data_IF_258901007244
#
_entry.id   IF_258901007244
#
_cell.length_a   1.000
_cell.length_b   1.000
_cell.length_c   1.000
_cell.angle_alpha   90.00
_cell.angle_beta   90.00
_cell.angle_gamma   90.00
#
_symmetry.space_group_name_H-M   'P 1'
#
loop_
_entity.id
_entity.type
_entity.pdbx_description
1 polymer ?
#
# COMPACT_ATOMS: atom_id res chain seq x y z
N UNK A 1 -15.03 13.23 15.55
CA UNK A 1 -14.44 13.70 13.86
C UNK A 1 -14.53 12.09 13.50
N UNK A 2 -15.64 12.57 12.39
CA UNK A 2 -15.14 10.76 11.39
C UNK A 2 -13.83 10.53 11.20
N UNK A 3 -13.27 9.17 11.12
CA UNK A 3 -12.16 9.55 10.21
C UNK A 3 -11.89 9.89 9.10
N UNK A 4 -11.05 10.01 8.56
CA UNK A 4 -10.35 10.42 7.13
C UNK A 4 -10.58 9.33 6.59
N UNK A 5 -11.32 9.43 4.85
CA UNK A 5 -11.50 8.27 4.32
C UNK A 5 -10.32 7.70 4.31
N UNK A 6 -10.10 6.06 3.99
CA UNK A 6 -8.74 5.51 4.10
C UNK A 6 -7.66 5.67 2.73
N UNK A 7 -8.91 5.69 1.15
CA UNK A 7 -8.17 6.02 0.15
C UNK A 7 -8.79 7.46 -0.27
N UNK A 8 -8.10 7.75 -1.53
CA UNK A 8 -8.82 8.88 -2.93
C UNK A 8 -8.74 8.41 -3.62
N UNK A 9 -9.81 8.50 -4.60
CA UNK A 9 -9.92 7.85 -6.32
C UNK A 9 -9.90 9.18 -6.74
N UNK A 10 -8.85 9.89 -7.42
CA UNK A 10 -8.91 11.19 -8.28
C UNK A 10 -8.77 10.76 -9.41
N UNK A 11 -10.37 11.81 -9.86
CA UNK A 11 -10.48 11.77 -11.50
C UNK A 11 -9.65 12.05 -12.52
N UNK A 12 -9.06 11.35 -13.69
CA UNK A 12 -8.74 11.89 -14.60
C UNK A 12 -9.63 12.02 -15.86
N UNK A 13 -8.61 12.13 -17.13
CA UNK A 13 -9.56 11.89 -18.28
C UNK A 13 -10.41 10.59 -18.39
N UNK A 14 -11.71 11.29 -18.96
CA UNK A 14 -13.35 10.39 -19.49
C UNK A 14 -12.30 9.34 -20.04
N UNK A 15 -11.79 9.73 -21.28
CA UNK A 15 -11.14 8.41 -21.96
C UNK A 15 -9.82 8.06 -21.78
N UNK A 16 -9.31 8.74 -20.44
CA UNK A 16 -8.12 7.22 -19.76
C UNK A 16 -8.52 6.63 -19.80
N UNK A 17 -7.63 5.13 -19.65
CA UNK A 17 -7.59 4.26 -19.17
C UNK A 17 -6.79 3.42 -18.15
N UNK A 18 -5.62 4.41 -17.86
CA UNK A 18 -5.20 4.21 -17.08
C UNK A 18 -5.41 4.96 -15.38
N UNK A 19 -4.93 3.62 -14.46
CA UNK A 19 -5.21 4.24 -13.77
C UNK A 19 -3.82 3.81 -12.47
N UNK A 20 -2.91 5.13 -11.97
CA UNK A 20 -2.23 5.31 -11.36
C UNK A 20 -2.28 4.91 -9.91
N UNK A 21 -1.92 3.70 -9.45
CA UNK A 21 -1.95 3.14 -7.90
C UNK A 21 -0.82 3.60 -6.65
N UNK A 22 -1.71 3.85 -5.65
CA UNK A 22 -0.23 4.03 -4.59
C UNK A 22 -0.56 3.98 -3.53
N UNK A 23 -0.21 2.55 -3.19
CA UNK A 23 -0.92 2.10 -2.41
C UNK A 23 -0.21 2.39 -1.30
N UNK A 24 1.47 2.68 -0.69
CA UNK A 24 2.04 2.72 0.36
C UNK A 24 2.87 3.56 0.75
N UNK A 25 2.06 5.10 0.17
CA UNK A 25 2.87 6.44 0.08
C UNK A 25 2.49 7.10 1.42
N UNK A 26 1.97 6.54 2.30
CA UNK A 26 0.88 7.29 3.42
C UNK A 26 1.91 6.64 4.93
N UNK A 27 1.98 7.33 5.48
CA UNK A 27 2.53 7.43 6.97
C UNK A 27 1.19 7.45 7.71
N UNK A 28 0.35 7.62 7.67
CA UNK A 28 -1.11 7.81 8.97
C UNK A 28 -1.09 6.31 9.20
N UNK A 29 -1.61 6.38 10.93
CA UNK A 29 -1.88 5.20 11.35
C UNK A 29 -3.45 5.46 12.34
N UNK A 30 -4.53 5.12 12.26
CA UNK A 30 -6.03 5.65 12.76
C UNK A 30 -5.27 5.42 14.65
N UNK A 31 -6.03 5.90 15.59
CA UNK A 31 -5.29 5.67 17.08
C UNK A 31 -6.17 4.71 17.74
N UNK A 32 -6.48 3.90 16.93
CA UNK A 32 -7.66 2.87 17.76
C UNK A 32 -6.52 1.52 16.82
N UNK A 33 -5.73 1.71 16.04
CA UNK A 33 -4.51 0.56 15.07
C UNK A 33 -3.39 0.93 16.00
N UNK A 34 -2.79 2.16 16.21
CA UNK A 34 -1.63 2.35 16.69
C UNK A 34 -1.84 1.70 18.03
N UNK A 35 -3.01 1.92 19.03
CA UNK A 35 -3.08 0.90 20.13
C UNK A 35 -2.81 -0.42 19.99
N UNK A 36 -2.65 -1.20 18.77
CA UNK A 36 -2.09 -2.43 18.69
C UNK A 36 -0.91 -2.48 18.13
N UNK A 37 0.09 -1.50 18.36
CA UNK A 37 1.29 -1.69 17.48
C UNK A 37 2.23 -1.35 18.93
N UNK A 38 2.95 -2.91 19.18
CA UNK A 38 3.61 -2.72 20.56
C UNK A 38 5.04 -1.67 20.43
N UNK A 39 5.63 -1.13 19.30
CA UNK A 39 6.48 0.13 19.34
C UNK A 39 6.24 1.07 19.71
N UNK A 40 7.54 1.74 20.56
CA UNK A 40 7.28 3.20 20.93
C UNK A 40 7.36 3.90 20.00
N UNK A 41 7.23 5.52 20.14
CA UNK A 41 6.52 5.80 18.48
C UNK A 41 7.90 6.40 18.24
N UNK A 42 9.24 6.37 18.67
CA UNK A 42 10.36 6.79 18.43
C UNK A 42 10.58 5.21 17.39
N UNK A 43 10.93 4.18 17.83
CA UNK A 43 11.06 2.96 17.15
C UNK A 43 9.76 2.74 15.98
N UNK A 44 8.47 3.19 16.20
CA UNK A 44 7.35 3.01 14.94
C UNK A 44 7.87 4.25 13.83
N UNK A 45 8.66 5.58 14.17
CA UNK A 45 8.54 6.78 13.30
C UNK A 45 10.28 5.76 12.46
N UNK A 46 11.10 5.36 12.50
CA UNK A 46 11.85 4.26 12.11
C UNK A 46 11.13 3.29 10.80
N UNK A 47 10.60 2.76 11.89
CA UNK A 47 9.87 1.50 11.14
C UNK A 47 9.11 2.15 9.75
N UNK A 48 8.28 3.34 10.13
CA UNK A 48 7.60 3.96 9.10
C UNK A 48 8.96 4.40 7.85
N UNK A 49 10.15 4.87 8.01
CA UNK A 49 10.73 5.08 7.54
C UNK A 49 11.50 4.05 6.75
N UNK A 50 11.44 2.90 7.02
CA UNK A 50 11.59 1.70 6.38
C UNK A 50 10.94 1.20 5.31
N UNK A 51 9.42 1.31 5.75
CA UNK A 51 8.27 0.25 4.90
C UNK A 51 7.66 1.57 4.41
N UNK A 52 7.54 2.97 4.25
CA UNK A 52 6.79 3.82 3.51
C UNK A 52 7.84 3.75 2.31
N UNK A 53 6.40 3.76 1.42
CA UNK A 53 6.94 4.11 -0.49
C UNK A 53 6.57 5.45 -0.59
N UNK A 54 7.85 5.93 0.08
CA UNK A 54 7.92 7.67 0.16
C UNK A 54 7.99 8.22 -1.30
N UNK A 55 7.17 9.68 -0.85
CA UNK A 55 7.26 10.37 -2.50
C UNK A 55 6.08 9.33 -3.98
N UNK A 56 5.60 8.62 -3.40
CA UNK A 56 4.96 7.60 -4.45
C UNK A 56 3.49 8.78 -4.83
N UNK A 57 3.47 9.38 -3.97
CA UNK A 57 1.81 10.07 -4.73
C UNK A 57 2.26 11.13 -5.19
N UNK A 58 3.35 11.94 -4.62
CA UNK A 58 4.08 12.84 -5.76
C UNK A 58 4.55 12.98 -6.91
N UNK A 59 5.51 11.59 -7.11
CA UNK A 59 5.61 11.05 -8.06
C UNK A 59 4.09 10.69 -9.40
N UNK A 60 3.22 9.93 -8.76
CA UNK A 60 1.84 9.91 -9.49
C UNK A 60 0.84 11.08 -9.79
N UNK A 61 1.10 12.26 -9.07
CA UNK A 61 0.67 13.33 -9.07
C UNK A 61 1.50 13.77 -10.83
N UNK A 62 2.44 14.36 -10.76
CA UNK A 62 3.71 14.73 -11.66
C UNK A 62 3.58 14.03 -12.73
N UNK A 63 3.40 12.73 -12.82
CA UNK A 63 3.15 11.83 -14.00
C UNK A 63 1.64 11.97 -14.44
N UNK A 64 0.61 12.47 -13.14
CA UNK A 64 -0.85 12.52 -14.27
C UNK A 64 -0.59 13.75 -14.65
N UNK A 65 0.19 15.09 -15.05
CA UNK A 65 0.34 16.32 -14.91
C UNK A 65 1.25 16.47 -16.48
N UNK A 66 2.01 15.61 -16.80
CA UNK A 66 2.58 15.88 -17.77
C UNK A 66 2.02 14.29 -18.87
N UNK A 67 1.22 13.85 -18.34
CA UNK A 67 0.77 12.72 -19.37
C UNK A 67 -0.12 13.33 -20.60
N UNK A 68 0.10 12.57 -22.15
CA UNK A 68 -1.03 13.05 -22.86
C UNK A 68 -2.29 12.85 -22.52
N UNK A 69 -2.71 12.24 -22.00
CA UNK A 69 -4.17 11.77 -21.16
C UNK A 69 -3.97 11.67 -19.85
N UNK A 70 -4.64 12.46 -19.31
CA UNK A 70 -4.66 12.46 -17.86
C UNK A 70 -5.14 11.28 -17.08
N UNK A 71 -4.11 10.14 -16.78
CA UNK A 71 -4.59 9.28 -15.64
C UNK A 71 -5.31 9.56 -14.49
N UNK A 72 -6.13 8.19 -14.21
CA UNK A 72 -6.85 8.27 -13.10
C UNK A 72 -5.66 7.81 -11.84
N UNK A 73 -6.28 8.28 -10.60
CA UNK A 73 -5.09 8.13 -9.35
C UNK A 73 -6.26 7.28 -8.03
N UNK A 74 -5.24 6.16 -7.75
CA UNK A 74 -5.97 5.43 -6.67
C UNK A 74 -4.69 5.41 -5.66
N UNK A 75 -5.28 5.99 -4.54
CA UNK A 75 -4.29 6.83 -3.31
C UNK A 75 -4.53 5.95 -2.17
N UNK A 76 -3.73 5.30 -1.74
CA UNK A 76 -4.14 5.13 0.06
C UNK A 76 -3.37 6.30 0.50
N UNK A 77 -4.61 6.45 1.74
CA UNK A 77 -4.39 7.51 2.54
C UNK A 77 -4.13 6.95 3.87
N UNK A 78 -3.72 5.65 4.25
CA UNK A 78 -3.26 4.76 5.54
C UNK A 78 -1.79 3.96 5.17
N UNK A 79 -1.14 4.26 6.42
CA UNK A 79 -0.13 3.10 6.27
C UNK A 79 0.04 1.90 6.12
N UNK A 80 0.79 1.09 5.27
CA UNK A 80 0.83 -0.19 4.92
C UNK A 80 0.89 -0.87 6.43
N UNK A 81 1.09 -0.20 7.61
CA UNK A 81 1.44 -1.13 8.37
C UNK A 81 0.12 -1.19 9.24
N UNK A 82 -0.98 -0.37 8.67
CA UNK A 82 -2.36 -0.64 9.04
C UNK A 82 -2.67 -1.87 8.50
N UNK A 83 -3.12 -2.17 7.95
CA UNK A 83 -3.51 -3.38 6.54
C UNK A 83 -2.29 -3.27 5.34
N UNK A 84 -1.51 -3.99 4.73
CA UNK A 84 -1.15 -4.38 3.36
C UNK A 84 -2.19 -4.62 2.35
N UNK A 85 -2.74 -3.37 1.76
CA UNK A 85 -3.66 -4.11 0.80
C UNK A 85 -2.92 -4.86 -0.82
N UNK A 86 -1.54 -5.28 -0.83
CA UNK A 86 -1.71 -6.33 -1.56
C UNK A 86 -0.79 -7.54 -1.50
N UNK A 87 -1.11 -7.67 -0.25
CA UNK A 87 -0.90 -8.89 0.28
C UNK A 87 -1.62 -10.14 0.40
N UNK A 88 -1.68 -10.94 0.23
CA UNK A 88 -3.24 -11.82 -0.14
C UNK A 88 -3.76 -11.98 1.32
N UNK A 89 -4.67 -11.70 1.89
CA UNK A 89 -5.56 -12.06 3.10
C UNK A 89 -5.61 -13.20 4.14
N UNK A 90 -4.82 -14.06 3.13
CA UNK A 90 -4.66 -15.37 3.64
C UNK A 90 -3.82 -16.61 3.39
N UNK A 91 -3.72 -17.48 3.47
CA UNK A 91 -2.62 -18.57 3.76
C UNK A 91 -1.62 -18.42 2.55
N UNK A 92 -2.32 -18.32 1.48
CA UNK A 92 -1.25 -17.99 -0.32
C UNK A 92 -0.56 -16.96 -0.10
N UNK A 93 -0.43 -16.27 0.89
CA UNK A 93 0.42 -14.65 1.36
C UNK A 93 1.65 -15.28 1.69
N UNK A 94 3.14 -15.44 1.20
CA UNK A 94 4.16 -16.40 1.84
C UNK A 94 4.91 -15.38 2.44
N UNK A 95 4.81 -13.94 2.88
CA UNK A 95 5.17 -13.14 3.79
C UNK A 95 4.65 -13.28 4.98
N UNK A 96 4.05 -14.05 5.24
CA UNK A 96 3.09 -14.93 6.57
C UNK A 96 4.53 -14.95 7.05
N UNK A 97 5.41 -16.05 6.30
CA UNK A 97 6.38 -16.52 7.04
C UNK A 97 7.48 -15.96 7.92
N UNK A 98 7.44 -14.68 7.00
CA UNK A 98 8.11 -13.50 7.84
C UNK A 98 7.21 -12.74 8.93
N UNK A 99 6.11 -12.62 8.96
CA UNK A 99 5.08 -12.02 9.79
C UNK A 99 4.83 -10.09 8.92
N UNK A 100 5.28 -10.10 7.62
CA UNK A 100 4.71 -9.09 6.57
C UNK A 100 3.28 -9.28 5.48
N UNK A 101 2.58 -10.30 6.13
CA UNK A 101 1.11 -10.24 5.29
C UNK A 101 0.41 -9.18 5.66
N UNK A 102 -0.96 -10.05 4.69
CA UNK A 102 -2.09 -8.34 5.55
C UNK A 102 -2.17 -7.56 6.37
N UNK A 103 -1.70 -8.16 7.59
CA UNK A 103 -1.73 -7.49 8.83
C UNK A 103 -0.26 -8.12 8.99
N UNK A 104 0.31 -6.91 9.35
CA UNK A 104 2.12 -7.14 9.62
C UNK A 104 2.05 -7.82 11.43
N UNK A 105 2.68 -8.78 11.81
CA UNK A 105 2.62 -9.04 13.41
C UNK A 105 4.52 -8.79 13.54
N UNK A 106 5.26 -8.61 12.67
CA UNK A 106 6.72 -8.21 12.65
C UNK A 106 7.00 -6.80 11.61
N UNK A 107 8.19 -6.28 12.10
CA UNK A 107 8.89 -5.19 10.97
C UNK A 107 9.87 -5.33 10.08
N UNK A 108 10.04 -4.82 9.58
CA UNK A 108 11.36 -4.74 8.72
C UNK A 108 12.50 -5.77 9.51
N UNK A 109 12.83 -5.15 10.28
CA UNK A 109 13.73 -6.07 11.49
C UNK A 109 13.55 -7.21 11.88
N UNK A 110 12.30 -7.95 11.65
CA UNK A 110 11.66 -9.02 11.83
C UNK A 110 10.88 -9.03 13.66
N UNK A 111 11.61 -7.55 14.21
CA UNK A 111 10.74 -7.64 15.47
C UNK A 111 9.61 -7.71 15.82
N UNK A 112 8.95 -7.87 16.75
CA UNK A 112 7.85 -7.87 17.21
C UNK A 112 6.81 -6.13 16.92
N UNK A 113 5.91 -6.11 15.85
CA UNK A 113 5.17 -5.46 15.54
C UNK A 113 3.99 -5.40 16.66
N UNK A 114 3.48 -6.24 16.29
CA UNK A 114 2.03 -6.96 17.59
C UNK A 114 1.89 -7.84 18.22
N UNK A 115 1.46 -8.44 18.92
CA UNK A 115 1.24 -9.37 19.56
C UNK A 115 0.62 -10.90 18.83
N UNK A 116 2.07 -11.94 18.75
CA UNK A 116 1.34 -12.22 17.84
C UNK A 116 0.13 -13.58 18.09
N UNK A 117 -0.79 -13.31 18.90
CA UNK A 117 -2.17 -13.84 18.98
C UNK A 117 -3.46 -12.39 18.83
N UNK A 118 -2.80 -11.33 17.78
CA UNK A 118 -3.38 -10.45 17.59
C UNK A 118 -4.27 -11.22 16.18
N UNK A 119 -5.66 -10.77 16.51
CA UNK A 119 -6.22 -11.51 15.32
C UNK A 119 -7.06 -10.35 14.12
N UNK A 120 -6.52 -10.69 12.46
CA UNK A 120 -6.52 -9.87 11.77
C UNK A 120 -7.87 -9.48 11.75
N UNK A 121 -8.75 -9.89 11.60
CA UNK A 121 -10.03 -10.12 11.07
C UNK A 121 -10.56 -8.60 11.34
N UNK A 122 -10.61 -7.98 12.22
CA UNK A 122 -10.99 -6.25 12.51
C UNK A 122 -10.48 -5.77 11.62
N UNK A 123 -8.96 -5.64 11.27
CA UNK A 123 -8.40 -4.63 10.23
C UNK A 123 -8.72 -5.25 9.02
N UNK A 124 -8.90 -6.08 8.44
CA UNK A 124 -9.13 -6.61 7.67
C UNK A 124 -10.40 -5.93 7.15
N UNK A 125 -11.62 -6.48 7.90
CA UNK A 125 -12.86 -5.64 7.71
C UNK A 125 -12.84 -4.15 7.29
N UNK A 126 -12.74 -3.79 8.44
CA UNK A 126 -12.31 -2.07 8.56
C UNK A 126 -11.82 -1.14 7.57
N UNK A 127 -10.64 -1.96 6.48
CA UNK A 127 -9.54 -1.26 5.85
C UNK A 127 -9.15 -1.90 4.69
N UNK A 128 -9.38 -3.63 4.60
CA UNK A 128 -8.70 -4.21 3.78
C UNK A 128 -9.61 -4.69 2.55
N UNK A 129 -11.01 -5.01 2.84
CA UNK A 129 -11.78 -5.57 2.16
C UNK A 129 -12.26 -4.24 1.76
N UNK A 130 -13.13 -2.72 2.22
CA UNK A 130 -13.13 -1.67 1.41
C UNK A 130 -12.40 -1.04 0.45
N UNK A 131 -11.17 -1.66 0.68
CA UNK A 131 -10.09 -0.89 -0.21
C UNK A 131 -9.89 -1.52 -1.51
N UNK A 132 -10.13 -2.90 -1.42
CA UNK A 132 -10.30 -3.94 -2.59
C UNK A 132 -11.23 -3.69 -3.29
N UNK A 133 -12.31 -3.46 -2.70
CA UNK A 133 -13.98 -3.15 -2.97
C UNK A 133 -13.90 -1.60 -4.01
N UNK A 134 -13.13 -1.15 -3.47
CA UNK A 134 -13.04 0.29 -4.25
C UNK A 134 -11.96 0.23 -5.40
N UNK A 135 -10.81 -0.57 -5.26
CA UNK A 135 -10.05 -0.22 -6.33
C UNK A 135 -10.63 -1.38 -7.54
N UNK A 136 -11.65 -2.42 -7.24
CA UNK A 136 -12.32 -3.00 -7.66
C UNK A 136 -13.13 -2.70 -8.96
N UNK A 137 -13.99 -1.85 -7.71
CA UNK A 137 -15.37 -0.97 -8.59
C UNK A 137 -14.34 0.72 -9.97
N UNK A 138 -13.09 0.70 -9.50
CA UNK A 138 -12.58 2.15 -10.03
C UNK A 138 -12.21 1.50 -11.77
N UNK A 139 -11.94 -0.01 -11.41
CA UNK A 139 -11.61 -0.91 -12.60
C UNK A 139 -12.21 -1.28 -13.35
N UNK A 140 -13.27 -1.79 -12.95
CA UNK A 140 -14.78 -2.10 -13.59
C UNK A 140 -15.14 -0.77 -13.96
N UNK A 141 -15.30 0.38 -13.32
CA UNK A 141 -15.64 1.90 -14.29
C UNK A 141 -14.65 1.96 -15.29
N UNK A 142 -13.19 2.22 -15.22
CA UNK A 142 -12.34 2.34 -16.72
C UNK A 142 -13.03 1.42 -17.73
N UNK A 143 -12.87 -0.23 -17.14
CA UNK A 143 -13.82 -1.27 -18.38
C UNK A 143 -14.94 -0.61 -18.97
N UNK A 144 -16.02 -0.30 -17.87
CA UNK A 144 -16.94 -0.40 -19.05
C UNK A 144 -17.12 1.22 -19.63
N UNK A 145 -16.45 2.35 -19.56
CA UNK A 145 -15.82 3.72 -20.00
C UNK A 145 -15.04 3.42 -21.27
N UNK A 146 -14.39 2.89 -21.58
CA UNK A 146 -13.19 2.64 -22.42
C UNK A 146 -12.40 1.22 -23.06
N UNK A 147 -13.51 0.09 -22.72
CA UNK A 147 -13.29 -0.99 -22.91
C UNK A 147 -12.03 -2.04 -22.43
N UNK A 148 -11.08 -0.96 -21.73
CA UNK A 148 -9.82 -1.48 -21.13
C UNK A 148 -9.82 -0.79 -19.95
N UNK A 149 -9.04 -1.40 -18.87
CA UNK A 149 -7.79 -0.74 -17.76
C UNK A 149 -6.64 -0.93 -18.02
N UNK A 150 -5.91 -0.28 -17.82
CA UNK A 150 -4.43 -0.40 -17.18
C UNK A 150 -3.94 -0.19 -15.51
N UNK A 151 -3.52 -1.16 -15.27
CA UNK A 151 -3.15 -0.46 -13.62
C UNK A 151 -1.73 -0.38 -13.70
N UNK A 152 -1.27 0.99 -13.51
CA UNK A 152 0.22 1.58 -13.25
C UNK A 152 0.85 1.18 -11.74
N UNK A 153 1.33 0.54 -10.85
CA UNK A 153 1.19 0.12 -9.45
C UNK A 153 2.92 1.38 -9.45
N UNK A 154 2.51 2.21 -8.29
CA UNK A 154 3.74 2.66 -8.06
C UNK A 154 4.42 2.68 -7.08
N UNK A 155 5.21 2.51 -6.73
CA UNK A 155 6.23 2.13 -5.61
C UNK A 155 7.66 2.68 -5.56
N UNK A 156 8.52 2.80 -4.41
CA UNK A 156 9.53 2.88 -3.93
C UNK A 156 10.15 2.02 -3.46
N UNK A 157 11.57 1.26 -3.32
CA UNK A 157 12.07 0.44 -2.34
C UNK A 157 13.87 0.95 -1.75
N UNK A 158 13.76 0.75 -0.42
CA UNK A 158 15.08 1.02 -0.30
C UNK A 158 16.38 0.31 -1.11
N UNK A 159 17.59 1.49 -1.29
CA UNK A 159 18.69 0.96 -1.75
C UNK A 159 19.56 0.15 -1.20
N UNK A 160 18.73 -0.66 0.04
CA UNK A 160 19.94 -1.72 0.73
C UNK A 160 18.74 -2.89 0.98
N UNK A 161 18.60 -3.67 0.78
CA UNK A 161 17.91 -4.87 1.30
C UNK A 161 17.37 -5.37 2.90
N UNK A 162 16.01 -4.74 3.18
CA UNK A 162 15.91 -4.86 4.47
C UNK A 162 15.72 -6.67 5.13
N UNK A 163 15.90 -7.08 6.12
CA UNK A 163 15.86 -7.70 6.78
C UNK A 163 14.91 -9.06 6.71
N UNK A 164 13.50 -8.62 6.63
CA UNK A 164 12.42 -9.19 6.23
C UNK A 164 12.07 -10.06 4.72
N UNK A 165 12.80 -9.00 3.84
CA UNK A 165 12.95 -10.02 2.58
C UNK A 165 13.45 -11.15 1.84
N UNK A 166 12.13 -11.96 1.52
CA UNK A 166 12.39 -13.22 1.16
C UNK A 166 13.51 -13.32 -0.05
N UNK A 167 13.40 -12.48 -0.68
CA UNK A 167 14.49 -12.46 -2.51
C UNK A 167 15.34 -10.92 -2.14
N UNK A 168 15.82 -10.90 -1.44
CA UNK A 168 16.80 -9.73 -1.24
C UNK A 168 18.21 -9.73 -2.07
N UNK A 169 18.37 -10.98 -2.90
CA UNK A 169 19.30 -10.71 -3.38
C UNK A 169 19.58 -10.54 -4.88
N UNK A 170 18.39 -10.13 -5.67
CA UNK A 170 18.38 -9.54 -7.15
C UNK A 170 18.90 -8.21 -6.41
N UNK A 171 19.38 -7.14 -8.25
CA UNK A 171 20.18 -5.97 -8.71
C UNK A 171 18.88 -5.29 -8.27
N UNK A 172 19.23 -4.13 -7.31
CA UNK A 172 18.19 -3.18 -7.35
C UNK A 172 18.44 -1.72 -8.48
N UNK A 173 18.07 -1.94 -9.52
CA UNK A 173 18.31 -0.73 -10.53
C UNK A 173 17.43 0.30 -9.65
N UNK A 174 17.71 1.59 -10.45
CA UNK A 174 17.19 3.13 -10.09
C UNK A 174 15.66 3.22 -10.18
N UNK A 175 15.49 2.17 -11.62
CA UNK A 175 14.18 1.95 -11.64
C UNK A 175 14.23 0.52 -11.66
N UNK A 176 12.94 -0.21 -11.62
CA UNK A 176 12.12 -1.11 -11.79
C UNK A 176 10.51 -1.61 -12.19
N UNK A 177 10.83 -2.32 -13.12
CA UNK A 177 9.65 -2.75 -14.09
C UNK A 177 9.10 -4.12 -13.72
N UNK A 178 7.99 -4.58 -12.49
CA UNK A 178 7.61 -5.61 -12.61
C UNK A 178 6.22 -5.65 -13.23
N UNK A 179 5.77 -7.15 -13.99
CA UNK A 179 4.75 -7.22 -14.77
C UNK A 179 3.96 -8.54 -14.75
#
# INVERSE_FOLDING_TARGET
MSDPQPFTLVPGAADSPVLLHVPHGSRRIPRQVRAGITLDDAALERELDHITDAHTAELAAAAAEIAPVTPWRFVNSLSRLVVDPERFPDEREEMLAVGMGAVYTRTTHREPLRPPETDPGPLLEAYFHPYADAMTAAVEARLAAVGRAVIIDVHSYPAAALPYELHGTGSRPPVCLGT
#
